data_IF_971128255370
#
_entry.id   IF_971128255370
#
_cell.length_a   1.000
_cell.length_b   1.000
_cell.length_c   1.000
_cell.angle_alpha   90.00
_cell.angle_beta   90.00
_cell.angle_gamma   90.00
#
_symmetry.space_group_name_H-M   'P 1'
#
loop_
_entity.id
_entity.type
_entity.pdbx_description
1 polymer ?
#
# COMPACT_ATOMS: atom_id res chain seq x y z
N UNK A 1 16.29 -2.53 -16.56
CA UNK A 1 16.58 -3.37 -15.29
C UNK A 1 16.07 -4.56 -16.39
N UNK A 2 16.18 -5.78 -15.92
CA UNK A 2 15.74 -7.08 -16.10
C UNK A 2 13.89 -7.31 -15.68
N UNK A 3 13.67 -7.64 -16.54
CA UNK A 3 11.75 -8.06 -16.32
C UNK A 3 11.83 -8.57 -15.03
N UNK A 4 12.71 -9.29 -14.62
CA UNK A 4 13.00 -10.15 -13.37
C UNK A 4 13.32 -9.30 -12.47
N UNK A 5 14.07 -7.91 -12.28
CA UNK A 5 14.22 -7.04 -11.11
C UNK A 5 13.22 -6.37 -11.33
N UNK A 6 12.61 -6.08 -12.37
CA UNK A 6 11.35 -4.96 -12.32
C UNK A 6 9.96 -5.68 -11.53
N UNK A 7 9.81 -7.07 -11.49
CA UNK A 7 8.51 -8.00 -10.64
C UNK A 7 9.12 -7.67 -9.56
N UNK A 8 10.48 -8.29 -9.03
CA UNK A 8 10.71 -8.31 -7.19
C UNK A 8 11.14 -6.88 -7.10
N UNK A 9 11.13 -5.79 -8.04
CA UNK A 9 10.84 -4.48 -7.17
C UNK A 9 9.43 -4.27 -6.70
N UNK A 10 8.42 -4.79 -7.97
CA UNK A 10 6.88 -4.38 -7.82
C UNK A 10 6.56 -5.19 -6.63
N UNK A 11 7.15 -6.24 -6.76
CA UNK A 11 6.27 -6.96 -5.30
C UNK A 11 7.04 -6.92 -3.99
N UNK A 12 7.88 -6.34 -3.79
CA UNK A 12 8.84 -5.23 -2.64
C UNK A 12 7.66 -4.86 -2.38
N UNK A 13 7.51 -3.57 -3.37
CA UNK A 13 6.84 -2.54 -2.72
C UNK A 13 5.53 -3.01 -2.73
N UNK A 14 4.83 -4.21 -3.30
CA UNK A 14 3.45 -4.39 -2.82
C UNK A 14 3.40 -5.06 -1.19
N UNK A 15 4.19 -5.29 -1.19
CA UNK A 15 4.63 -5.92 0.21
C UNK A 15 4.86 -4.91 1.69
N UNK A 16 5.46 -4.03 1.38
CA UNK A 16 5.50 -2.97 1.99
C UNK A 16 4.19 -1.87 2.02
N UNK A 17 3.63 -1.57 1.38
CA UNK A 17 2.19 -0.95 1.06
C UNK A 17 1.36 -1.52 1.58
N UNK A 18 0.92 -2.79 1.85
CA UNK A 18 0.41 -3.80 2.28
C UNK A 18 0.20 -3.62 3.88
N UNK A 19 1.88 -3.42 4.33
CA UNK A 19 1.98 -3.52 6.05
C UNK A 19 1.59 -2.13 6.32
N UNK A 20 2.39 -1.08 5.44
CA UNK A 20 1.89 0.10 5.87
C UNK A 20 0.25 0.22 6.08
N UNK A 21 -0.54 -0.09 5.07
CA UNK A 21 -1.88 -0.37 4.76
C UNK A 21 -2.38 -0.81 6.34
N UNK A 22 -2.40 -1.66 6.86
CA UNK A 22 -2.11 -2.26 7.72
C UNK A 22 -2.16 -1.29 9.27
N UNK A 23 -0.70 -0.81 9.69
CA UNK A 23 -0.64 -0.51 10.61
C UNK A 23 -1.42 0.84 10.60
N UNK A 24 -1.37 1.61 9.35
CA UNK A 24 -2.44 3.06 9.78
C UNK A 24 -3.71 2.72 9.75
N UNK A 25 -4.49 1.59 9.39
CA UNK A 25 -5.55 1.07 9.45
C UNK A 25 -6.25 0.29 10.95
N UNK A 26 -4.66 0.09 11.43
CA UNK A 26 -5.01 -0.60 13.15
C UNK A 26 -4.79 1.27 14.10
N UNK A 27 -3.73 1.90 13.58
CA UNK A 27 -3.50 3.07 14.73
C UNK A 27 -4.40 3.84 14.10
N UNK A 28 -5.39 4.28 13.39
CA UNK A 28 -6.78 5.03 13.63
C UNK A 28 -7.68 4.28 14.04
N UNK A 29 -7.78 3.25 13.97
CA UNK A 29 -8.94 2.53 14.63
C UNK A 29 -8.59 2.64 16.71
N UNK A 30 -7.39 2.41 16.34
CA UNK A 30 -7.18 2.28 17.94
C UNK A 30 -7.07 3.79 18.15
N UNK A 31 -6.71 5.22 17.41
CA UNK A 31 -7.00 6.11 17.83
C UNK A 31 -5.92 7.23 18.36
N UNK A 32 -4.71 6.45 17.92
CA UNK A 32 -3.16 6.69 17.66
C UNK A 32 -3.02 7.87 16.71
N UNK A 33 -3.71 7.52 15.70
CA UNK A 33 -3.63 8.36 14.29
C UNK A 33 -5.11 8.84 14.14
N UNK A 34 -4.89 10.49 14.03
CA UNK A 34 -6.45 10.95 13.61
C UNK A 34 -6.16 11.26 11.88
N UNK A 35 -7.27 10.70 11.57
CA UNK A 35 -7.37 10.70 10.03
C UNK A 35 -7.64 11.99 9.79
N UNK A 36 -6.85 13.23 9.58
CA UNK A 36 -7.03 14.34 8.85
C UNK A 36 -6.92 14.31 7.49
N UNK A 37 -7.06 15.13 6.79
CA UNK A 37 -7.12 15.02 5.35
C UNK A 37 -6.20 14.84 4.65
N UNK A 38 -4.72 15.21 5.21
CA UNK A 38 -3.32 14.57 4.67
C UNK A 38 -3.21 13.26 4.91
N UNK A 39 -3.49 12.69 6.43
CA UNK A 39 -3.37 11.23 6.11
C UNK A 39 -4.42 10.34 5.51
N UNK A 40 -5.69 10.70 5.78
CA UNK A 40 -6.53 10.65 4.26
C UNK A 40 -6.42 10.08 3.10
N UNK A 41 -5.66 11.36 2.57
CA UNK A 41 -5.31 11.79 0.98
C UNK A 41 -4.41 10.35 0.66
N UNK A 42 -2.93 10.24 1.75
CA UNK A 42 -1.66 9.11 1.83
C UNK A 42 -2.28 7.82 1.73
N UNK A 43 -3.31 7.34 2.45
CA UNK A 43 -3.93 6.47 2.18
C UNK A 43 -4.95 5.85 1.40
N UNK A 44 -5.39 7.03 0.70
CA UNK A 44 -6.05 6.65 -0.67
C UNK A 44 -5.09 6.52 -1.68
N UNK A 45 -3.95 6.88 -1.35
CA UNK A 45 -2.82 6.75 -2.76
C UNK A 45 -2.16 5.31 -2.69
N UNK A 46 -2.07 4.91 -1.46
CA UNK A 46 -1.35 3.80 -1.12
C UNK A 46 -2.34 2.94 -1.53
N UNK A 47 -3.90 3.13 -1.20
CA UNK A 47 -4.91 1.93 -1.57
C UNK A 47 -5.12 1.93 -2.68
N UNK A 48 -4.99 2.97 -3.69
CA UNK A 48 -5.20 3.06 -5.42
C UNK A 48 -3.91 2.02 -6.15
N UNK A 49 -2.03 1.98 -5.25
CA UNK A 49 -1.31 1.92 -5.88
C UNK A 49 -0.89 -0.01 -5.55
N UNK A 50 -2.10 -0.11 -4.28
CA UNK A 50 -1.99 -1.90 -3.89
C UNK A 50 -2.88 -2.33 -4.62
N UNK A 51 -4.04 -1.48 -5.57
CA UNK A 51 -4.86 -2.34 -6.29
C UNK A 51 -4.41 -2.49 -7.86
N UNK A 52 -3.37 -1.28 -8.10
CA UNK A 52 -2.85 -1.43 -9.29
C UNK A 52 -1.78 -2.64 -9.48
N UNK A 53 -0.83 -2.75 -8.37
CA UNK A 53 -0.11 -3.79 -8.41
C UNK A 53 -0.45 -5.13 -8.15
N UNK A 54 -1.50 -5.65 -7.19
CA UNK A 54 -2.12 -6.52 -7.39
C UNK A 54 -3.07 -7.03 -9.12
N UNK A 55 -3.64 -5.91 -9.83
CA UNK A 55 -4.16 -5.95 -10.93
C UNK A 55 -3.33 -6.47 -11.64
N UNK A 56 -1.80 -5.56 -11.70
CA UNK A 56 -0.95 -5.74 -12.61
C UNK A 56 -0.28 -7.63 -12.52
N UNK A 57 -0.25 -8.09 -11.07
CA UNK A 57 0.34 -9.53 -11.20
C UNK A 57 -1.15 -10.58 -10.76
N UNK A 58 -2.74 -10.50 -11.24
CA UNK A 58 -3.56 -11.12 -11.60
C UNK A 58 -3.84 -11.60 -9.30
N UNK A 59 -3.40 -10.69 -8.58
CA UNK A 59 -3.22 -10.88 -7.25
C UNK A 59 -4.70 -10.82 -6.97
N UNK A 60 -5.43 -12.00 -5.96
CA UNK A 60 -7.14 -11.42 -5.73
C UNK A 60 -7.35 -10.92 -4.52
#
# INVERSE_FOLDING_TARGET
>A
MSIYEEIQAHLRELVDLVKQDEQYTAAVAYGAIVADQGTAEAHQQRAARIVELKRNYGLK
#
